data_IF_167677806839
#
_entry.id   IF_167677806839
#
_cell.length_a   1.000
_cell.length_b   1.000
_cell.length_c   1.000
_cell.angle_alpha   90.00
_cell.angle_beta   90.00
_cell.angle_gamma   90.00
#
_symmetry.space_group_name_H-M   'P 1'
#
loop_
_entity.id
_entity.type
_entity.pdbx_description
1 polymer ?
#
# COMPACT_ATOMS: atom_id res chain seq x y z
N UNK A 1 -6.85 26.97 -55.96
CA UNK A 1 -6.35 25.77 -55.71
C UNK A 1 -5.87 24.86 -54.33
N UNK A 2 -6.38 24.28 -53.59
CA UNK A 2 -7.04 23.81 -52.02
C UNK A 2 -5.75 23.01 -52.18
N UNK A 3 -4.75 23.54 -51.12
CA UNK A 3 -3.55 22.75 -50.46
C UNK A 3 -4.20 22.86 -48.56
N UNK A 4 -4.26 21.40 -48.65
CA UNK A 4 -4.77 20.82 -47.06
C UNK A 4 -3.63 20.97 -46.63
N UNK A 5 -4.07 21.51 -45.49
CA UNK A 5 -2.54 21.12 -43.94
C UNK A 5 -2.93 20.04 -43.73
N UNK A 6 -2.31 18.84 -43.62
CA UNK A 6 -2.28 17.62 -42.90
C UNK A 6 -1.76 17.97 -41.27
N UNK A 7 -2.13 18.46 -40.22
CA UNK A 7 -1.44 18.00 -38.83
C UNK A 7 -2.08 17.07 -38.32
N UNK A 8 -0.96 16.16 -37.39
CA UNK A 8 -1.99 14.75 -36.87
C UNK A 8 -2.34 15.97 -35.53
N UNK A 9 -3.29 15.14 -34.92
CA UNK A 9 -4.03 15.79 -33.90
C UNK A 9 -3.35 14.96 -32.71
N UNK A 10 -2.69 15.94 -31.44
CA UNK A 10 -2.04 15.42 -30.63
C UNK A 10 -3.26 15.26 -29.69
N UNK A 11 -3.07 13.67 -29.43
CA UNK A 11 -3.70 12.19 -28.66
C UNK A 11 -2.41 13.23 -27.40
N UNK A 12 -2.62 13.92 -26.17
CA UNK A 12 -2.47 13.89 -25.14
C UNK A 12 -2.78 15.07 -24.08
N UNK A 13 -4.22 14.63 -23.72
CA UNK A 13 -3.95 15.05 -22.05
C UNK A 13 -5.05 14.38 -20.99
N UNK A 14 -5.92 14.05 -21.57
CA UNK A 14 -6.81 12.89 -21.25
C UNK A 14 -7.27 11.48 -20.89
N UNK A 15 -5.88 10.87 -21.04
CA UNK A 15 -5.52 9.52 -20.77
C UNK A 15 -4.55 9.11 -19.14
N UNK A 16 -4.74 10.03 -18.23
CA UNK A 16 -3.41 9.88 -17.48
C UNK A 16 -4.25 10.47 -16.01
N UNK A 17 -5.24 10.57 -16.21
CA UNK A 17 -5.70 10.83 -14.66
C UNK A 17 -7.20 10.11 -14.75
N UNK A 18 -6.79 8.70 -14.71
CA UNK A 18 -7.65 7.87 -13.81
C UNK A 18 -7.32 7.78 -11.99
N UNK A 19 -7.97 8.74 -11.60
CA UNK A 19 -8.36 9.18 -10.31
C UNK A 19 -8.84 8.02 -9.53
N UNK A 20 -7.82 7.27 -9.08
CA UNK A 20 -8.26 6.29 -7.71
C UNK A 20 -8.93 7.10 -6.89
N UNK A 21 -10.45 7.01 -7.42
CA UNK A 21 -11.54 6.97 -6.18
C UNK A 21 -12.23 5.87 -6.03
N UNK A 22 -11.22 4.77 -5.09
CA UNK A 22 -11.96 3.05 -4.68
C UNK A 22 -12.80 3.53 -3.60
N UNK A 23 -13.92 4.09 -4.32
CA UNK A 23 -14.97 3.97 -2.93
C UNK A 23 -15.38 2.77 -1.88
N UNK A 24 -14.88 3.24 -0.54
CA UNK A 24 -15.30 1.84 0.42
C UNK A 24 -16.84 1.92 0.51
N UNK A 25 -16.93 1.24 -0.39
CA UNK A 25 -18.49 0.28 -0.72
C UNK A 25 -17.74 -0.97 0.67
N UNK A 26 -18.01 -0.90 1.59
CA UNK A 26 -18.46 -1.57 2.25
C UNK A 26 -19.72 -1.75 2.89
N UNK A 27 -20.66 -3.33 1.81
CA UNK A 27 -21.41 -3.96 2.24
C UNK A 27 -21.72 -4.76 3.44
N UNK A 28 -22.53 -4.06 4.32
CA UNK A 28 -22.55 -4.00 5.49
C UNK A 28 -23.81 -5.36 4.69
N UNK A 29 -23.58 -6.80 4.17
CA UNK A 29 -24.83 -7.86 4.49
C UNK A 29 -24.92 -8.31 6.02
N UNK A 30 -25.37 -7.36 7.03
CA UNK A 30 -26.07 -7.90 7.96
C UNK A 30 -26.41 -9.44 7.69
N UNK A 31 -26.06 -10.20 8.38
CA UNK A 31 -26.57 -11.67 9.07
C UNK A 31 -28.33 -11.50 8.94
N UNK A 32 -28.90 -11.58 8.14
CA UNK A 32 -30.94 -11.84 8.08
C UNK A 32 -30.64 -12.86 9.48
N UNK A 33 -31.01 -13.16 10.77
CA UNK A 33 -31.49 -13.63 11.47
C UNK A 33 -32.37 -14.49 11.12
N UNK A 34 -32.53 -15.44 10.31
CA UNK A 34 -33.93 -16.25 10.57
C UNK A 34 -34.19 -17.78 11.41
N UNK A 35 -34.87 -17.51 12.33
CA UNK A 35 -35.62 -18.58 12.68
C UNK A 35 -35.06 -19.70 13.42
N UNK A 36 -35.04 -19.89 14.85
CA UNK A 36 -35.14 -20.91 16.01
C UNK A 36 -34.79 -22.39 15.49
N UNK A 37 -33.45 -22.72 15.01
CA UNK A 37 -33.65 -24.11 15.66
C UNK A 37 -31.91 -24.34 15.80
N UNK A 38 -31.74 -24.73 17.29
CA UNK A 38 -30.54 -24.89 17.86
C UNK A 38 -29.55 -25.75 16.64
N UNK A 39 -29.38 -25.90 15.28
CA UNK A 39 -28.07 -26.65 14.88
C UNK A 39 -27.01 -26.49 15.43
N UNK A 40 -26.39 -27.16 15.27
CA UNK A 40 -24.66 -27.09 15.60
C UNK A 40 -23.65 -26.32 14.64
N UNK A 41 -23.63 -25.05 15.71
CA UNK A 41 -22.38 -23.97 15.05
C UNK A 41 -21.58 -24.41 14.15
N UNK A 42 -21.84 -24.58 12.67
CA UNK A 42 -20.55 -24.93 12.06
C UNK A 42 -19.48 -23.90 11.50
N UNK A 43 -18.66 -24.28 12.58
CA UNK A 43 -17.23 -23.58 12.80
C UNK A 43 -16.55 -23.43 11.17
N UNK A 44 -16.57 -24.57 10.98
CA UNK A 44 -15.50 -24.46 9.58
C UNK A 44 -16.24 -23.90 8.69
N UNK A 45 -17.29 -23.98 8.30
CA UNK A 45 -17.73 -23.02 7.39
C UNK A 45 -17.83 -21.46 7.78
N UNK A 46 -17.68 -21.25 9.29
CA UNK A 46 -17.86 -19.88 9.77
C UNK A 46 -16.47 -19.26 9.35
N UNK A 47 -14.85 -19.97 9.51
CA UNK A 47 -13.65 -20.25 9.52
C UNK A 47 -13.43 -19.75 8.21
N UNK A 48 -13.91 -20.69 7.12
CA UNK A 48 -13.40 -20.59 5.59
C UNK A 48 -14.11 -19.02 5.17
N UNK A 49 -15.45 -18.75 5.68
CA UNK A 49 -15.77 -17.50 5.46
C UNK A 49 -15.05 -16.16 5.14
N UNK A 50 -14.71 -16.51 6.93
CA UNK A 50 -13.92 -15.14 7.01
C UNK A 50 -12.14 -15.46 6.53
N UNK A 51 -11.86 -16.42 6.27
CA UNK A 51 -10.31 -16.41 5.62
C UNK A 51 -10.36 -15.74 4.51
N UNK A 52 -11.60 -16.28 3.38
CA UNK A 52 -12.11 -15.67 2.33
C UNK A 52 -11.84 -13.98 2.07
N UNK A 53 -12.40 -13.44 3.33
CA UNK A 53 -12.88 -12.44 3.65
C UNK A 53 -11.27 -11.31 3.56
N UNK A 54 -10.89 -12.35 4.30
CA UNK A 54 -8.88 -11.65 4.99
C UNK A 54 -8.41 -12.09 3.40
N UNK A 55 -8.10 -13.43 2.99
CA UNK A 55 -7.81 -13.43 1.75
C UNK A 55 -7.96 -12.08 0.50
N UNK A 56 -9.14 -11.80 0.63
CA UNK A 56 -9.68 -10.67 -0.76
C UNK A 56 -8.96 -8.70 0.04
N UNK A 57 -9.50 -9.04 1.64
CA UNK A 57 -9.17 -7.75 1.77
C UNK A 57 -7.10 -7.87 1.36
N UNK A 58 -6.39 -8.92 2.30
CA UNK A 58 -4.78 -9.32 2.17
C UNK A 58 -4.66 -8.80 0.18
N UNK A 59 -5.35 -8.84 -0.51
CA UNK A 59 -5.15 -8.90 -2.53
C UNK A 59 -5.95 -7.68 -2.30
N UNK A 60 -6.16 -7.28 -1.97
CA UNK A 60 -6.12 -5.45 -2.66
C UNK A 60 -5.37 -4.59 -1.80
N UNK A 61 -4.83 -5.17 -0.35
CA UNK A 61 -4.00 -4.26 0.32
C UNK A 61 -2.58 -4.55 -0.85
N UNK A 62 -2.03 -5.69 -1.43
CA UNK A 62 -1.05 -5.84 -2.09
C UNK A 62 -1.18 -5.22 -4.23
N UNK A 63 -2.43 -5.30 -3.92
CA UNK A 63 -2.79 -4.41 -5.69
C UNK A 63 -2.52 -2.84 -5.31
N UNK A 64 -3.07 -2.46 -3.99
CA UNK A 64 -3.09 -0.77 -3.64
C UNK A 64 -1.30 -0.68 -3.57
N UNK A 65 0.12 -1.72 -3.08
CA UNK A 65 0.63 -1.60 -3.22
C UNK A 65 1.60 -1.61 -4.48
N UNK A 66 1.42 -2.21 -5.30
CA UNK A 66 1.67 -2.52 -6.86
C UNK A 66 1.56 -1.36 -7.65
N UNK A 67 0.22 -0.56 -7.16
CA UNK A 67 -0.54 0.68 -7.72
C UNK A 67 0.97 1.81 -7.06
N UNK A 68 0.90 2.39 -5.68
CA UNK A 68 2.08 2.81 -5.28
C UNK A 68 3.10 2.51 -6.35
N UNK A 69 3.61 1.52 -6.06
CA UNK A 69 5.01 1.33 -7.35
C UNK A 69 5.08 1.76 -8.18
N UNK A 70 3.90 2.05 -9.40
CA UNK A 70 3.62 2.75 -10.18
C UNK A 70 3.20 4.18 -10.28
N UNK A 71 2.63 4.74 -8.99
CA UNK A 71 2.84 5.81 -8.87
C UNK A 71 3.94 6.52 -8.37
N UNK A 72 5.09 6.19 -7.92
CA UNK A 72 6.37 6.26 -7.95
C UNK A 72 6.96 7.10 -9.09
N UNK A 73 6.19 6.45 -10.52
CA UNK A 73 6.98 7.09 -11.81
C UNK A 73 6.04 8.21 -11.76
N UNK A 74 4.40 8.27 -11.72
CA UNK A 74 4.44 10.12 -11.67
C UNK A 74 4.70 11.01 -10.88
N UNK A 75 5.01 10.86 -9.63
CA UNK A 75 5.55 11.09 -8.20
C UNK A 75 6.96 11.63 -8.67
N UNK A 76 8.15 10.79 -9.18
CA UNK A 76 9.26 11.39 -9.96
C UNK A 76 8.95 12.37 -11.18
N UNK A 77 8.16 12.33 -12.02
CA UNK A 77 7.63 13.24 -13.37
C UNK A 77 6.83 14.66 -12.56
N UNK A 78 6.54 14.35 -11.23
CA UNK A 78 5.93 15.38 -10.87
C UNK A 78 6.68 16.09 -9.54
N UNK A 79 7.94 15.68 -9.29
CA UNK A 79 9.02 16.28 -8.39
C UNK A 79 9.99 17.18 -9.87
N UNK A 80 10.21 16.10 -10.76
CA UNK A 80 10.98 17.12 -11.95
C UNK A 80 10.00 17.83 -12.65
N UNK A 81 8.85 18.22 -12.57
CA UNK A 81 7.85 19.29 -13.00
C UNK A 81 7.88 20.57 -11.52
N UNK A 82 8.58 19.75 -10.10
CA UNK A 82 8.32 21.14 -9.46
C UNK A 82 9.98 21.82 -9.38
N UNK A 83 10.83 21.01 -9.81
CA UNK A 83 12.16 21.63 -9.75
C UNK A 83 12.22 22.71 -10.86
N UNK A 84 11.81 22.26 -11.95
CA UNK A 84 11.98 23.19 -13.32
C UNK A 84 10.77 24.40 -13.00
N UNK A 85 9.87 24.76 -12.03
CA UNK A 85 9.15 25.48 -11.69
C UNK A 85 9.96 26.28 -10.99
N UNK A 86 10.74 25.92 -9.74
CA UNK A 86 11.54 26.54 -9.16
C UNK A 86 12.49 26.99 -9.34
N UNK A 87 13.32 26.22 -10.47
CA UNK A 87 14.77 26.89 -11.41
C UNK A 87 13.99 28.11 -12.10
N UNK A 88 12.53 28.07 -12.70
CA UNK A 88 12.32 29.16 -13.51
C UNK A 88 12.11 30.55 -12.77
N UNK A 89 11.39 30.21 -11.37
CA UNK A 89 10.93 31.31 -10.46
C UNK A 89 12.00 32.14 -10.30
N UNK A 90 13.39 31.29 -9.61
CA UNK A 90 14.56 31.79 -9.11
C UNK A 90 15.26 32.72 -10.29
N UNK A 91 15.41 32.00 -11.83
CA UNK A 91 15.78 32.77 -12.77
C UNK A 91 15.09 34.29 -13.11
N UNK A 92 14.07 33.91 -13.42
CA UNK A 92 12.60 35.00 -13.03
C UNK A 92 13.51 36.53 -12.09
N UNK A 93 13.72 35.48 -10.75
CA UNK A 93 13.78 36.79 -9.63
C UNK A 93 15.02 37.60 -9.74
N UNK A 94 16.10 36.55 -10.18
CA UNK A 94 17.76 37.49 -10.86
C UNK A 94 17.15 38.07 -11.49
N UNK A 95 16.70 37.86 -12.91
CA UNK A 95 16.30 38.72 -14.05
C UNK A 95 15.42 40.31 -13.07
N UNK A 96 14.50 40.01 -12.06
CA UNK A 96 14.03 41.25 -11.57
C UNK A 96 14.70 41.95 -10.90
N UNK A 97 15.41 41.65 -10.11
CA UNK A 97 16.71 42.35 -9.26
C UNK A 97 17.99 43.01 -10.32
N UNK A 98 17.88 42.02 -10.97
CA UNK A 98 19.46 42.77 -12.19
C UNK A 98 18.54 44.48 -12.92
N UNK A 99 17.04 44.20 -13.26
CA UNK A 99 16.88 45.18 -13.63
C UNK A 99 16.20 46.21 -12.76
N UNK A 100 15.73 45.84 -11.74
CA UNK A 100 16.13 46.90 -10.59
C UNK A 100 17.08 47.99 -10.34
N UNK A 101 18.01 46.99 -9.83
CA UNK A 101 19.52 47.70 -10.36
C UNK A 101 19.43 48.47 -11.48
N UNK A 102 19.14 48.35 -12.31
CA UNK A 102 19.51 49.08 -14.14
C UNK A 102 18.47 49.83 -14.34
N UNK A 103 17.36 50.08 -13.42
CA UNK A 103 16.47 51.33 -12.97
C UNK A 103 17.15 52.55 -12.51
N UNK A 104 17.72 51.57 -10.88
CA UNK A 104 18.40 52.73 -10.05
C UNK A 104 19.39 53.50 -11.19
N UNK A 105 20.19 52.80 -11.09
CA UNK A 105 21.54 53.48 -12.53
C UNK A 105 20.78 54.72 -13.40
N UNK A 106 19.82 53.51 -14.44
CA UNK A 106 19.38 54.88 -15.34
C UNK A 106 18.85 56.40 -14.33
N UNK A 107 18.13 56.26 -13.27
CA UNK A 107 17.62 57.21 -12.95
C UNK A 107 18.70 58.26 -12.37
N UNK A 108 20.14 57.78 -12.06
CA UNK A 108 20.93 58.48 -11.29
C UNK A 108 21.92 59.04 -12.67
N UNK A 109 21.67 58.71 -13.68
CA UNK A 109 22.13 59.11 -15.01
C UNK A 109 21.66 60.09 -15.48
N UNK A 110 19.94 60.09 -15.54
CA UNK A 110 19.10 61.01 -15.99
C UNK A 110 19.25 62.33 -14.93
N UNK A 111 19.31 61.69 -13.84
CA UNK A 111 19.59 63.19 -12.60
C UNK A 111 20.69 64.00 -13.20
N UNK A 112 21.93 63.43 -13.24
CA UNK A 112 23.29 63.83 -13.28
C UNK A 112 23.58 64.48 -14.44
N UNK A 113 22.71 64.20 -16.17
CA UNK A 113 22.04 64.49 -17.76
C UNK A 113 21.88 66.26 -16.86
N UNK A 114 20.50 65.71 -16.23
CA UNK A 114 19.94 67.27 -16.23
C UNK A 114 20.57 68.23 -15.22
N UNK A 115 21.29 67.67 -14.41
CA UNK A 115 22.58 68.60 -13.44
C UNK A 115 23.00 69.39 -15.00
N UNK A 116 23.47 68.48 -15.46
CA UNK A 116 25.34 68.69 -16.34
C UNK A 116 23.58 70.19 -17.43
N UNK A 117 22.72 69.61 -18.24
CA UNK A 117 21.86 70.39 -18.79
C UNK A 117 21.55 71.78 -17.96
N UNK A 118 21.56 71.85 -17.06
CA UNK A 118 21.29 72.92 -16.23
C UNK A 118 22.36 74.04 -15.83
N UNK A 119 23.72 73.51 -16.05
CA UNK A 119 25.00 74.04 -16.11
C UNK A 119 24.95 74.83 -17.51
N UNK A 120 24.67 74.25 -18.36
CA UNK A 120 24.80 74.56 -20.37
C UNK A 120 24.21 75.95 -20.48
N UNK A 121 22.61 75.49 -19.80
CA UNK A 121 21.76 76.42 -20.11
C UNK A 121 22.10 77.83 -19.59
N UNK A 122 22.65 77.35 -18.33
CA UNK A 122 23.32 78.75 -17.44
C UNK A 122 23.96 79.64 -18.44
N UNK A 123 24.62 79.01 -19.22
CA UNK A 123 26.52 79.51 -19.56
C UNK A 123 25.68 80.11 -21.17
N UNK A 124 24.99 79.38 -21.54
CA UNK A 124 24.27 79.95 -22.86
C UNK A 124 23.30 80.90 -22.08
N UNK A 125 22.71 81.00 -21.33
CA UNK A 125 21.76 82.26 -21.13
C UNK A 125 22.55 82.91 -21.07
N UNK A 126 23.64 83.39 -20.11
CA UNK A 126 24.87 84.27 -19.45
C UNK A 126 25.02 85.24 -21.20
N UNK A 127 25.49 84.21 -21.60
CA UNK A 127 25.99 84.62 -23.37
C UNK A 127 25.01 85.31 -24.16
N UNK A 128 24.20 84.45 -24.52
CA UNK A 128 22.87 85.30 -25.02
C UNK A 128 22.56 86.39 -24.85
N UNK A 129 22.64 87.01 -23.85
CA UNK A 129 21.99 88.44 -23.56
C UNK A 129 23.68 89.51 -24.23
N UNK A 130 24.54 88.63 -25.12
CA UNK A 130 25.28 89.51 -25.53
C UNK A 130 25.23 89.72 -27.05
N UNK A 131 24.86 90.85 -27.70
CA UNK A 131 24.34 91.13 -29.29
C UNK A 131 26.10 90.48 -30.13
N UNK A 132 25.61 89.78 -31.36
CA UNK A 132 26.57 89.94 -32.07
C UNK A 132 28.06 90.88 -32.20
N UNK A 133 27.39 92.21 -32.27
CA UNK A 133 27.98 93.52 -32.46
C UNK A 133 28.39 93.78 -30.84
N UNK A 134 28.08 93.53 -29.91
CA UNK A 134 28.45 93.70 -28.57
C UNK A 134 29.55 92.65 -28.09
N UNK A 135 29.66 91.64 -28.49
CA UNK A 135 30.04 90.55 -28.57
C UNK A 135 31.43 91.29 -29.98
N UNK A 136 31.80 91.13 -30.65
CA UNK A 136 32.45 91.92 -31.51
C UNK A 136 33.18 92.98 -31.26
N UNK A 137 32.44 93.91 -30.47
CA UNK A 137 33.33 94.78 -29.93
C UNK A 137 33.83 94.75 -28.47
N UNK A 138 33.35 93.62 -27.66
CA UNK A 138 34.05 93.52 -26.42
C UNK A 138 35.05 91.94 -26.60
N UNK A 139 35.31 91.69 -27.75
CA UNK A 139 36.46 90.64 -28.26
C UNK A 139 37.78 91.73 -28.21
N UNK A 140 38.95 90.89 -27.55
CA UNK A 140 40.50 91.25 -28.01
C UNK A 140 40.83 91.51 -29.28
N UNK A 141 40.36 90.26 -30.27
CA UNK A 141 40.68 90.13 -31.56
C UNK A 141 39.36 89.29 -32.29
N UNK A 142 39.63 89.60 -33.48
CA UNK A 142 39.40 88.83 -34.48
C UNK A 142 39.24 87.18 -34.43
N UNK A 143 40.03 86.67 -34.08
CA UNK A 143 40.34 85.07 -32.94
C UNK A 143 39.54 85.23 -32.20
N UNK A 144 39.57 86.05 -31.03
CA UNK A 144 38.76 85.94 -29.86
C UNK A 144 37.08 85.74 -29.99
N UNK A 145 36.77 86.66 -31.27
CA UNK A 145 35.28 86.52 -31.11
C UNK A 145 35.04 85.26 -32.31
N UNK A 146 36.10 84.80 -32.80
CA UNK A 146 35.84 83.23 -33.62
C UNK A 146 35.43 82.09 -32.67
N UNK A 147 36.84 82.57 -31.25
CA UNK A 147 36.17 81.22 -30.10
C UNK A 147 35.60 81.67 -30.08
N UNK A 148 34.36 82.46 -29.51
CA UNK A 148 33.32 82.54 -28.26
C UNK A 148 32.17 82.14 -29.61
N UNK A 149 32.23 82.44 -30.84
CA UNK A 149 31.36 82.04 -31.52
C UNK A 149 31.04 80.36 -31.84
N UNK A 150 32.45 79.78 -31.67
CA UNK A 150 32.59 78.52 -31.87
C UNK A 150 32.24 77.76 -30.46
N UNK A 151 32.61 78.03 -29.25
CA UNK A 151 31.57 78.15 -27.72
C UNK A 151 30.49 78.04 -27.97
N UNK A 152 29.81 78.88 -28.11
CA UNK A 152 28.13 79.06 -28.73
C UNK A 152 27.88 77.87 -29.16
N UNK A 153 28.50 77.61 -30.39
CA UNK A 153 27.88 76.46 -31.72
C UNK A 153 28.18 75.27 -30.87
N UNK A 154 29.12 74.55 -29.81
CA UNK A 154 29.61 73.71 -28.85
C UNK A 154 28.77 73.75 -27.43
N UNK A 155 28.34 74.19 -27.36
CA UNK A 155 27.51 74.83 -25.97
C UNK A 155 25.87 73.80 -26.53
N UNK A 156 25.58 74.53 -27.92
CA UNK A 156 24.35 74.38 -28.23
C UNK A 156 24.17 72.76 -28.74
N UNK A 157 25.39 72.29 -29.03
CA UNK A 157 25.45 71.15 -29.62
C UNK A 157 25.01 69.83 -28.31
N UNK A 158 26.39 70.37 -27.79
CA UNK A 158 26.42 69.81 -25.98
C UNK A 158 25.08 69.28 -25.56
N UNK A 159 24.35 70.76 -25.27
CA UNK A 159 22.36 71.07 -25.36
C UNK A 159 21.56 69.95 -25.86
N UNK A 160 22.25 69.85 -26.92
CA UNK A 160 20.71 69.25 -27.76
C UNK A 160 21.40 67.21 -27.81
N UNK A 161 22.92 67.37 -27.68
CA UNK A 161 22.99 65.55 -27.63
C UNK A 161 22.56 65.03 -26.11
N UNK A 162 22.60 66.55 -25.29
CA UNK A 162 22.40 65.95 -23.42
C UNK A 162 20.84 65.73 -23.17
N UNK A 163 19.90 66.56 -24.58
CA UNK A 163 18.25 66.07 -24.41
C UNK A 163 18.28 64.88 -24.86
N UNK A 164 18.79 64.32 -26.08
CA UNK A 164 18.48 63.66 -27.07
C UNK A 164 19.23 62.05 -25.97
N UNK A 165 20.29 61.99 -25.08
CA UNK A 165 20.40 60.87 -23.98
C UNK A 165 19.45 61.14 -22.93
N UNK A 166 19.04 62.19 -22.50
CA UNK A 166 17.86 62.00 -21.57
C UNK A 166 16.26 61.29 -21.73
N UNK A 167 16.42 61.98 -23.01
CA UNK A 167 15.14 61.34 -24.16
C UNK A 167 15.67 59.66 -23.89
N UNK A 168 16.76 59.37 -24.20
CA UNK A 168 16.69 57.79 -24.67
C UNK A 168 16.73 56.89 -23.28
N UNK A 169 17.16 57.68 -22.53
CA UNK A 169 17.72 57.12 -21.03
C UNK A 169 15.46 57.09 -20.15
N UNK A 170 14.90 57.82 -20.79
CA UNK A 170 13.69 57.53 -20.16
C UNK A 170 12.83 56.89 -20.91
N UNK A 171 12.77 56.64 -22.33
CA UNK A 171 11.88 55.47 -23.12
C UNK A 171 12.97 54.66 -22.42
N UNK A 172 14.12 54.19 -22.34
CA UNK A 172 14.60 52.77 -22.00
C UNK A 172 13.35 52.43 -21.01
N UNK A 173 13.67 53.40 -19.46
CA UNK A 173 13.43 53.27 -17.89
C UNK A 173 12.09 53.05 -18.49
N UNK A 174 11.19 53.56 -19.07
CA UNK A 174 9.62 53.11 -19.30
C UNK A 174 9.78 51.52 -19.35
N UNK A 175 10.40 51.11 -20.77
CA UNK A 175 10.58 49.65 -21.22
C UNK A 175 10.91 48.92 -20.06
N UNK A 176 12.12 48.96 -18.99
CA UNK A 176 12.40 48.21 -17.68
C UNK A 176 11.52 48.18 -17.12
N UNK A 177 10.52 49.39 -16.46
CA UNK A 177 9.69 49.62 -15.48
C UNK A 177 8.70 48.41 -16.02
N UNK A 178 8.04 48.28 -17.27
CA UNK A 178 7.00 47.77 -17.74
C UNK A 178 7.31 46.27 -17.84
N UNK A 179 8.81 45.73 -18.27
CA UNK A 179 9.54 44.55 -18.29
C UNK A 179 9.21 44.12 -16.39
N UNK A 180 9.56 44.37 -15.68
CA UNK A 180 9.15 44.37 -14.23
C UNK A 180 8.41 43.63 -14.07
N UNK A 181 6.88 44.49 -14.27
CA UNK A 181 5.76 44.37 -13.66
C UNK A 181 5.24 43.41 -14.48
N UNK A 182 5.94 42.90 -15.89
CA UNK A 182 5.56 41.75 -16.43
C UNK A 182 6.44 40.08 -15.66
N UNK A 183 7.67 40.71 -14.87
CA UNK A 183 8.43 39.26 -14.59
C UNK A 183 7.34 39.36 -13.12
N UNK A 184 6.75 39.82 -12.80
CA UNK A 184 6.23 40.10 -11.31
C UNK A 184 5.18 39.36 -11.64
N UNK A 185 4.11 39.33 -12.55
CA UNK A 185 2.90 38.91 -13.51
C UNK A 185 3.00 37.30 -13.37
N UNK A 186 4.41 36.75 -14.10
CA UNK A 186 4.71 35.57 -14.45
C UNK A 186 5.02 34.85 -13.59
N UNK A 187 6.26 35.29 -12.32
CA UNK A 187 6.33 34.41 -10.68
C UNK A 187 4.98 34.42 -10.15
N UNK A 188 3.86 35.56 -9.85
CA UNK A 188 3.30 34.71 -9.23
C UNK A 188 1.95 33.60 -10.08
N UNK A 189 2.55 33.45 -11.22
CA UNK A 189 1.62 32.13 -11.98
C UNK A 189 2.44 31.04 -11.82
N UNK A 190 3.63 31.29 -12.11
CA UNK A 190 4.98 30.48 -11.37
C UNK A 190 4.33 29.72 -9.83
N UNK A 191 4.78 30.47 -9.23
CA UNK A 191 4.70 30.10 -7.63
C UNK A 191 2.64 29.50 -7.23
N UNK A 192 1.67 29.94 -8.23
CA UNK A 192 0.62 29.40 -8.16
C UNK A 192 0.04 28.16 -8.40
N UNK A 193 1.30 27.78 -9.85
CA UNK A 193 1.62 26.06 -10.96
C UNK A 193 2.31 25.95 -9.61
N UNK A 194 3.76 25.91 -8.93
CA UNK A 194 3.90 25.42 -8.04
C UNK A 194 3.09 25.12 -6.66
N UNK A 195 2.69 25.66 -5.77
CA UNK A 195 1.74 25.20 -5.09
C UNK A 195 0.55 24.53 -5.19
N UNK A 196 0.05 24.28 -6.60
CA UNK A 196 -0.72 23.63 -6.96
C UNK A 196 -0.54 21.79 -6.79
N UNK A 197 0.81 22.13 -7.94
CA UNK A 197 1.70 20.79 -7.98
C UNK A 197 1.94 20.41 -6.70
N UNK A 198 2.32 20.92 -5.77
CA UNK A 198 2.57 20.55 -4.15
C UNK A 198 1.63 19.82 -3.83
N UNK A 199 0.17 20.41 -3.72
CA UNK A 199 -1.21 19.86 -3.55
C UNK A 199 -1.37 18.81 -4.04
N UNK A 200 -1.40 18.45 -5.38
CA UNK A 200 -1.47 17.29 -6.16
C UNK A 200 -0.63 16.08 -5.66
N UNK A 201 0.68 16.31 -5.65
CA UNK A 201 1.75 15.06 -4.39
C UNK A 201 1.37 14.94 -3.35
N UNK A 202 0.86 15.64 -2.45
CA UNK A 202 0.11 15.54 -1.40
C UNK A 202 -0.83 14.64 -1.15
N UNK A 203 -1.84 15.06 -2.10
CA UNK A 203 -3.19 14.02 -2.01
C UNK A 203 -2.87 12.62 -3.15
N UNK A 204 -2.02 12.47 -3.60
CA UNK A 204 -1.51 11.27 -3.97
C UNK A 204 -0.82 10.43 -3.27
N UNK A 205 -0.23 10.71 -2.39
CA UNK A 205 0.50 9.86 -1.43
C UNK A 205 -0.36 9.64 -0.03
N UNK A 206 -1.10 10.48 -0.11
CA UNK A 206 -2.23 10.51 1.33
C UNK A 206 -3.62 9.80 1.03
N UNK A 207 -4.07 9.82 -0.49
CA UNK A 207 -5.02 8.50 -0.54
C UNK A 207 -4.34 7.14 -0.74
N UNK A 208 -3.66 7.09 -1.54
CA UNK A 208 -2.31 5.67 -1.88
C UNK A 208 -2.64 5.36 -0.20
N UNK A 209 -2.04 5.58 0.74
CA UNK A 209 -1.94 5.14 1.95
C UNK A 209 -2.86 4.81 2.68
N UNK A 210 -3.52 5.83 3.01
CA UNK A 210 -4.58 5.57 3.82
C UNK A 210 -5.57 4.19 3.25
N UNK A 211 -5.44 4.31 2.12
CA UNK A 211 -6.56 3.42 1.34
C UNK A 211 -5.63 1.68 2.01
N UNK A 212 -4.47 1.73 1.97
CA UNK A 212 -3.47 0.68 2.14
C UNK A 212 -3.95 0.29 3.86
N UNK A 213 -3.61 0.92 4.14
CA UNK A 213 -3.30 0.98 5.87
C UNK A 213 -5.51 0.52 5.94
N UNK A 214 -6.05 1.19 5.80
CA UNK A 214 -7.87 0.53 5.92
C UNK A 214 -7.86 -0.61 5.87
N UNK A 215 -7.56 -2.03 4.09
CA UNK A 215 -7.45 -2.85 3.84
C UNK A 215 -6.53 -3.43 4.67
N UNK A 216 -5.78 -3.30 5.55
CA UNK A 216 -4.55 -4.02 6.31
C UNK A 216 -4.94 -4.28 7.62
N UNK A 217 -5.85 -3.10 7.86
CA UNK A 217 -6.79 -3.16 8.79
C UNK A 217 -7.59 -4.18 9.24
N UNK A 218 -8.49 -4.37 8.37
CA UNK A 218 -9.71 -5.17 8.30
C UNK A 218 -9.26 -6.28 7.55
N UNK A 219 -7.78 -6.82 7.03
CA UNK A 219 -7.66 -8.29 7.51
C UNK A 219 -6.62 -8.57 8.90
N UNK A 220 -6.38 -7.84 9.05
CA UNK A 220 -5.84 -8.08 10.67
C UNK A 220 -7.12 -8.25 11.82
N UNK A 221 -8.28 -7.39 11.33
CA UNK A 221 -9.66 -7.61 12.13
C UNK A 221 -10.24 -9.45 11.84
N UNK A 222 -10.00 -8.98 10.86
CA UNK A 222 -10.61 -11.12 10.24
C UNK A 222 -9.91 -12.06 10.82
N UNK A 223 -8.82 -11.96 10.65
CA UNK A 223 -7.73 -12.82 11.17
C UNK A 223 -8.06 -12.96 12.66
N UNK A 224 -8.20 -11.89 13.59
CA UNK A 224 -8.24 -12.32 14.84
C UNK A 224 -9.50 -12.73 15.42
N UNK A 225 -10.84 -12.52 14.48
CA UNK A 225 -12.14 -13.44 14.67
C UNK A 225 -11.76 -14.80 14.17
N UNK A 226 -11.03 -15.16 12.90
CA UNK A 226 -10.51 -16.30 13.11
C UNK A 226 -9.67 -17.24 14.37
N UNK A 227 -9.05 -16.59 14.89
CA UNK A 227 -8.33 -16.84 15.91
C UNK A 227 -9.37 -17.28 16.85
N UNK A 228 -9.79 -16.52 17.29
CA UNK A 228 -11.28 -16.60 18.09
C UNK A 228 -12.46 -17.97 17.88
N UNK A 229 -12.73 -18.06 16.52
CA UNK A 229 -13.56 -18.95 16.30
C UNK A 229 -12.43 -20.44 16.33
N UNK A 230 -11.17 -20.40 15.92
CA UNK A 230 -10.90 -21.48 16.30
C UNK A 230 -10.32 -21.95 17.85
N UNK A 231 -10.36 -20.70 18.67
CA UNK A 231 -10.45 -21.29 20.17
C UNK A 231 -12.10 -21.66 20.76
N UNK A 232 -12.61 -21.22 20.37
CA UNK A 232 -14.39 -21.57 20.51
C UNK A 232 -14.36 -22.80 19.84
N UNK A 233 -14.07 -23.40 18.90
CA UNK A 233 -14.09 -24.70 18.18
C UNK A 233 -13.41 -25.73 19.35
N UNK A 234 -12.43 -25.14 19.60
CA UNK A 234 -11.53 -26.38 20.18
C UNK A 234 -12.08 -26.38 21.97
N UNK A 235 -12.43 -25.38 22.72
CA UNK A 235 -12.88 -25.10 24.05
C UNK A 235 -14.54 -26.09 23.56
N UNK A 236 -14.88 -26.26 23.04
CA UNK A 236 -16.70 -26.64 22.33
C UNK A 236 -16.30 -27.93 22.30
N UNK A 237 -15.42 -28.61 21.35
CA UNK A 237 -14.60 -30.31 21.30
C UNK A 237 -13.83 -30.30 22.82
N UNK A 238 -13.46 -29.98 23.34
CA UNK A 238 -12.90 -30.33 25.22
C UNK A 238 -13.65 -30.38 25.66
N UNK A 239 -15.16 -29.52 26.14
CA UNK A 239 -16.49 -29.89 26.54
C UNK A 239 -17.12 -30.94 26.22
N UNK A 240 -17.13 -31.40 24.48
CA UNK A 240 -17.67 -32.57 24.49
C UNK A 240 -16.58 -33.75 24.70
N UNK A 241 -15.88 -33.97 24.45
CA UNK A 241 -14.62 -34.84 25.04
C UNK A 241 -14.63 -35.32 26.36
N UNK A 242 -15.07 -34.35 27.60
CA UNK A 242 -15.34 -34.23 28.98
C UNK A 242 -16.60 -35.35 28.94
N UNK A 243 -17.62 -34.72 28.29
CA UNK A 243 -18.98 -35.11 28.39
C UNK A 243 -18.71 -36.95 27.61
N UNK A 244 -18.15 -37.59 27.02
CA UNK A 244 -18.09 -38.77 26.82
C UNK A 244 -16.63 -39.08 27.30
N UNK A 245 -16.35 -38.95 28.58
CA UNK A 245 -15.76 -40.00 30.03
C UNK A 245 -13.61 -39.66 29.67
N UNK A 246 -13.51 -38.53 29.31
CA UNK A 246 -12.24 -37.78 29.21
C UNK A 246 -11.88 -37.41 30.22
N UNK A 247 -10.88 -38.04 31.35
CA UNK A 247 -10.83 -37.02 32.57
C UNK A 247 -9.54 -36.48 32.64
N UNK A 248 -8.53 -36.23 31.48
CA UNK A 248 -7.28 -35.26 31.61
C UNK A 248 -7.80 -33.72 31.72
N UNK A 249 -7.24 -32.77 32.41
CA UNK A 249 -7.61 -31.43 32.80
C UNK A 249 -7.59 -30.77 31.48
N UNK A 250 -7.50 -31.22 30.28
CA UNK A 250 -7.34 -30.23 29.02
C UNK A 250 -6.59 -31.02 28.03
N UNK A 251 -6.86 -30.46 26.87
CA UNK A 251 -6.22 -31.31 25.13
C UNK A 251 -4.41 -31.01 25.56
N UNK A 252 -3.82 -32.10 25.85
CA UNK A 252 -2.49 -32.63 25.41
C UNK A 252 -1.86 -31.72 24.56
N UNK A 253 -0.59 -30.99 25.01
CA UNK A 253 -0.02 -30.65 23.88
C UNK A 253 0.48 -31.37 22.77
N UNK A 254 0.55 -30.42 21.51
CA UNK A 254 1.21 -31.47 20.47
C UNK A 254 2.52 -31.67 20.92
N UNK A 255 2.56 -33.23 20.53
CA UNK A 255 3.93 -33.81 20.84
C UNK A 255 4.93 -33.65 19.50
N UNK A 256 6.55 -33.87 19.50
CA UNK A 256 7.26 -33.68 19.02
C UNK A 256 7.17 -34.83 17.44
N UNK A 257 7.41 -34.54 16.49
CA UNK A 257 7.18 -35.82 15.52
C UNK A 257 5.50 -35.21 14.77
N UNK A 258 5.82 -36.49 14.18
CA UNK A 258 4.46 -36.40 13.40
C UNK A 258 4.25 -38.51 13.50
N UNK A 259 4.61 -38.95 14.47
CA UNK A 259 4.46 -40.61 14.80
C UNK A 259 4.85 -41.48 13.61
N UNK A 260 5.25 -40.81 12.84
CA UNK A 260 5.76 -41.76 11.66
C UNK A 260 4.61 -41.31 10.72
N UNK A 261 3.77 -40.25 10.43
CA UNK A 261 2.64 -40.60 9.27
C UNK A 261 3.35 -39.50 8.14
N UNK A 262 3.00 -40.32 7.11
CA UNK A 262 4.19 -39.85 5.97
C UNK A 262 4.39 -38.05 5.49
N UNK A 263 4.99 -37.66 5.56
CA UNK A 263 5.85 -36.09 5.74
C UNK A 263 5.06 -35.71 4.52
N UNK A 264 4.22 -36.07 3.85
CA UNK A 264 3.46 -35.87 2.56
C UNK A 264 1.98 -34.99 2.56
N UNK A 265 1.63 -36.18 3.88
CA UNK A 265 0.25 -36.02 4.56
C UNK A 265 0.72 -34.99 5.62
N UNK A 266 1.71 -35.38 6.90
CA UNK A 266 1.83 -34.52 8.08
C UNK A 266 2.06 -32.81 7.70
N UNK A 267 2.84 -32.79 6.53
CA UNK A 267 3.13 -31.15 5.88
C UNK A 267 2.34 -30.54 5.13
N UNK A 268 1.19 -31.04 4.91
CA UNK A 268 0.26 -30.88 4.11
C UNK A 268 -0.75 -29.51 5.32
N UNK A 269 -1.41 -28.65 4.38
CA UNK A 269 -2.62 -27.72 5.05
C UNK A 269 -3.75 -29.29 5.38
N UNK A 270 -4.62 -28.65 6.80
CA UNK A 270 -5.14 -29.80 6.74
C UNK A 270 -6.29 -29.98 5.94
N UNK A 271 -6.99 -31.20 5.94
CA UNK A 271 -7.87 -31.01 4.61
C UNK A 271 -7.53 -31.25 3.17
N UNK A 272 -5.83 -31.05 2.58
CA UNK A 272 -5.97 -30.95 1.57
C UNK A 272 -5.54 -32.58 0.73
N UNK A 273 -5.78 -33.62 1.02
CA UNK A 273 -5.51 -34.62 0.31
C UNK A 273 -6.81 -35.70 0.89
N UNK A 274 -7.23 -36.53 0.08
CA UNK A 274 -7.79 -38.06 0.27
C UNK A 274 -7.02 -38.92 0.64
N UNK A 275 -7.07 -39.82 1.20
CA UNK A 275 -5.81 -41.15 1.73
C UNK A 275 -6.52 -42.00 1.12
N UNK A 276 -5.70 -43.40 1.02
CA UNK A 276 -6.03 -44.51 0.80
C UNK A 276 -7.28 -45.38 1.13
N UNK A 277 -7.89 -44.85 2.22
CA UNK A 277 -8.95 -45.01 2.51
C UNK A 277 -10.12 -44.22 2.48
N UNK A 278 -9.62 -43.02 2.00
CA UNK A 278 -10.55 -42.26 1.81
C UNK A 278 -11.20 -41.17 2.55
N UNK A 279 -10.20 -41.15 3.13
CA UNK A 279 -9.73 -40.30 4.73
C UNK A 279 -9.55 -38.82 4.36
N UNK A 280 -9.90 -37.30 4.80
CA UNK A 280 -8.77 -36.56 5.11
C UNK A 280 -7.72 -36.19 5.93
N UNK A 281 -6.62 -35.92 5.23
CA UNK A 281 -5.30 -36.09 5.75
C UNK A 281 -5.40 -35.28 6.82
N UNK A 282 -4.30 -35.18 8.00
CA UNK A 282 -4.31 -34.87 9.32
C UNK A 282 -5.18 -34.81 9.60
N UNK A 283 -5.81 -35.74 9.92
CA UNK A 283 -7.80 -36.12 10.33
C UNK A 283 -6.94 -37.06 11.54
N UNK A 284 -7.85 -37.01 12.79
CA UNK A 284 -7.59 -38.48 13.60
C UNK A 284 -7.66 -39.62 13.25
N UNK A 285 -9.11 -39.69 12.13
CA UNK A 285 -9.25 -40.87 11.18
C UNK A 285 -8.33 -41.20 9.96
N UNK A 286 -7.49 -40.49 9.08
CA UNK A 286 -6.50 -41.02 8.17
C UNK A 286 -5.06 -40.96 9.47
N UNK A 287 -4.51 -40.57 10.39
CA UNK A 287 -3.70 -41.16 10.99
C UNK A 287 -3.89 -42.45 11.99
N UNK A 288 -4.98 -42.57 11.71
CA UNK A 288 -5.20 -44.05 12.59
C UNK A 288 -4.98 -45.45 11.40
N UNK A 289 -5.99 -44.74 10.80
CA UNK A 289 -5.88 -46.06 9.49
C UNK A 289 -4.36 -46.39 8.76
N UNK A 290 -3.85 -44.82 8.41
CA UNK A 290 -2.66 -45.24 8.35
C UNK A 290 -1.63 -45.64 9.26
N UNK A 291 -1.86 -45.81 10.43
CA UNK A 291 -0.92 -46.54 11.36
C UNK A 291 -1.23 -47.88 11.63
N UNK A 292 -2.56 -48.29 11.32
CA UNK A 292 -2.29 -49.60 11.34
C UNK A 292 -2.15 -50.22 10.12
N UNK A 293 -2.20 -49.53 8.96
CA UNK A 293 -1.73 -50.26 7.90
C UNK A 293 -0.19 -50.17 7.91
N UNK A 294 0.55 -49.70 8.54
CA UNK A 294 1.92 -49.56 8.25
C UNK A 294 2.35 -51.05 9.85
N UNK A 295 1.46 -51.36 9.98
CA UNK A 295 2.09 -52.44 10.61
C UNK A 295 1.68 -53.53 9.82
N UNK A 296 1.04 -53.82 8.77
CA UNK A 296 0.80 -54.90 8.01
C UNK A 296 -0.46 -55.18 8.10
N UNK A 297 -1.28 -54.35 8.60
CA UNK A 297 -2.99 -55.01 8.87
C UNK A 297 -3.83 -54.36 7.70
N UNK A 298 -4.75 -54.99 8.09
CA UNK A 298 -5.47 -54.52 6.73
C UNK A 298 -6.52 -53.17 7.09
N UNK A 299 -7.32 -52.66 6.44
CA UNK A 299 -8.10 -51.35 6.89
C UNK A 299 -8.72 -51.60 5.97
N UNK A 300 -10.16 -51.32 5.75
CA UNK A 300 -10.91 -51.26 4.66
C UNK A 300 -11.18 -49.82 4.12
N UNK A 301 -11.59 -49.58 3.30
CA UNK A 301 -11.87 -48.38 2.54
C UNK A 301 -13.40 -47.89 3.00
N UNK A 302 -13.39 -46.49 3.70
CA UNK A 302 -14.53 -45.99 4.20
C UNK A 302 -16.14 -45.24 3.39
N UNK A 303 -15.49 -45.20 2.37
CA UNK A 303 -16.22 -44.79 1.71
C UNK A 303 -16.97 -43.43 1.47
N UNK A 304 -17.11 -42.67 2.34
CA UNK A 304 -17.85 -41.36 3.23
C UNK A 304 -18.35 -41.76 4.33
N UNK A 305 -18.38 -43.08 5.00
CA UNK A 305 -19.26 -43.15 6.45
C UNK A 305 -17.88 -43.11 7.44
N UNK A 306 -16.79 -42.43 6.95
CA UNK A 306 -15.26 -42.18 7.55
C UNK A 306 -15.11 -41.26 8.99
N UNK A 307 -16.06 -40.92 9.52
CA UNK A 307 -16.27 -39.99 10.74
C UNK A 307 -15.87 -41.04 12.09
N UNK A 308 -14.93 -40.68 13.00
CA UNK A 308 -14.24 -41.74 14.35
C UNK A 308 -15.32 -42.07 14.56
N UNK A 309 -16.48 -41.45 15.12
CA UNK A 309 -18.06 -42.19 15.81
C UNK A 309 -18.72 -43.36 14.99
N UNK A 310 -18.32 -43.62 13.73
CA UNK A 310 -19.38 -44.28 12.51
C UNK A 310 -18.32 -45.33 12.24
N UNK A 311 -17.18 -45.53 12.86
CA UNK A 311 -16.19 -46.42 12.47
C UNK A 311 -16.20 -47.67 13.33
N UNK A 312 -17.16 -48.10 14.45
CA UNK A 312 -17.29 -49.03 15.18
C UNK A 312 -18.40 -49.99 13.95
N UNK A 313 -19.05 -49.14 13.65
CA UNK A 313 -20.15 -49.74 12.78
C UNK A 313 -20.01 -49.75 10.60
N UNK A 314 -19.24 -48.85 10.84
CA UNK A 314 -18.74 -49.03 9.40
C UNK A 314 -17.73 -50.33 9.17
N UNK A 315 -17.17 -50.40 10.17
CA UNK A 315 -16.05 -52.02 9.81
C UNK A 315 -16.24 -53.44 10.96
N UNK A 316 -17.63 -52.82 11.40
CA UNK A 316 -18.50 -54.60 11.85
C UNK A 316 -18.75 -55.54 11.11
N UNK A 317 -18.46 -56.52 11.47
CA UNK A 317 -18.63 -57.77 10.41
C UNK A 317 -17.82 -57.55 8.87
N UNK A 318 -17.16 -56.58 9.21
CA UNK A 318 -16.18 -56.42 7.19
C UNK A 318 -14.83 -57.70 7.67
N UNK A 319 -14.59 -59.07 6.79
CA UNK A 319 -13.72 -59.30 7.05
C UNK A 319 -12.50 -59.04 6.18
N UNK A 320 -11.65 -59.07 7.62
CA UNK A 320 -10.14 -58.73 7.42
C UNK A 320 -8.92 -59.98 6.74
N UNK A 321 -8.46 -60.13 5.50
CA UNK A 321 -7.36 -60.67 5.18
C UNK A 321 -6.11 -60.85 6.32
N UNK A 322 -6.05 -59.90 6.70
CA UNK A 322 -4.98 -60.06 8.02
C UNK A 322 -5.12 -61.06 9.37
N UNK A 323 -6.31 -61.09 9.84
CA UNK A 323 -7.05 -61.68 10.35
C UNK A 323 -7.92 -62.57 10.52
N UNK A 324 -8.05 -63.14 9.28
CA UNK A 324 -8.56 -64.70 8.84
C UNK A 324 -10.29 -64.67 9.04
N UNK A 325 -10.95 -63.46 9.50
CA UNK A 325 -11.74 -63.57 10.11
C UNK A 325 -12.68 -61.95 10.38
N UNK A 326 -13.53 -61.81 10.69
CA UNK A 326 -14.38 -60.37 10.61
C UNK A 326 -13.75 -59.60 11.98
N UNK A 327 -13.81 -57.97 11.31
CA UNK A 327 -12.82 -56.82 12.30
C UNK A 327 -14.09 -57.12 13.64
N UNK A 328 -13.57 -57.07 15.07
CA UNK A 328 -14.28 -57.30 15.94
C UNK A 328 -13.88 -55.64 16.83
N UNK A 329 -15.34 -55.49 17.75
CA UNK A 329 -15.36 -54.28 18.65
C UNK A 329 -15.36 -55.05 19.88
N UNK A 330 -15.51 -54.12 20.90
CA UNK A 330 -15.20 -54.54 22.60
C UNK A 330 -14.56 -53.21 23.41
N UNK A 331 -14.71 -53.43 24.08
CA UNK A 331 -14.35 -52.22 24.99
C UNK A 331 -13.07 -52.60 26.01
N UNK A 332 -12.53 -53.83 25.06
CA UNK A 332 -10.67 -54.61 26.03
C UNK A 332 -10.09 -53.88 25.47
N UNK A 333 -9.18 -52.56 25.72
CA UNK A 333 -7.96 -52.34 25.24
C UNK A 333 -6.95 -53.38 25.31
N UNK A 334 -6.99 -53.07 23.67
CA UNK A 334 -5.29 -53.78 23.27
C UNK A 334 -4.71 -52.77 22.43
N UNK A 335 -3.31 -53.34 22.27
CA UNK A 335 -2.48 -52.85 21.55
C UNK A 335 -2.83 -52.88 21.02
N UNK A 336 -2.57 -51.61 19.72
CA UNK A 336 -2.57 -51.59 18.31
C UNK A 336 -4.04 -51.82 17.94
N UNK A 337 -5.04 -51.80 18.76
CA UNK A 337 -6.55 -51.16 18.31
C UNK A 337 -6.48 -49.49 17.85
N UNK A 338 -7.71 -49.87 17.42
CA UNK A 338 -8.11 -48.37 17.26
C UNK A 338 -9.34 -48.04 18.17
N UNK A 339 -9.21 -46.82 19.10
CA UNK A 339 -10.04 -46.42 20.73
C UNK A 339 -10.71 -45.22 19.61
N UNK A 340 -11.76 -45.94 20.00
CA UNK A 340 -13.00 -44.39 19.79
C UNK A 340 -13.69 -44.18 20.63
N UNK A 341 -13.83 -42.56 20.58
CA UNK A 341 -15.01 -41.96 21.71
C UNK A 341 -15.81 -41.54 20.70
N UNK A 342 -16.54 -41.00 21.13
CA UNK A 342 -17.99 -40.45 20.70
C UNK A 342 -18.25 -39.59 20.89
N UNK A 343 -16.66 -37.96 21.67
CA UNK A 343 -17.24 -36.92 21.69
C UNK A 343 -17.30 -36.18 20.23
N UNK A 344 -18.31 -34.98 20.60
CA UNK A 344 -18.46 -33.92 19.28
C UNK A 344 -19.54 -34.93 18.27
N UNK A 345 -19.43 -33.94 17.34
CA UNK A 345 -19.99 -34.31 15.92
C UNK A 345 -19.74 -35.75 15.18
N UNK A 346 -18.01 -35.51 15.33
CA UNK A 346 -17.98 -36.91 14.13
C UNK A 346 -17.02 -37.91 15.42
N UNK A 347 -16.81 -37.61 16.74
CA UNK A 347 -15.94 -38.45 17.37
C UNK A 347 -14.73 -38.38 17.07
N UNK A 348 -13.76 -39.02 18.07
CA UNK A 348 -12.43 -38.98 17.72
C UNK A 348 -11.36 -40.34 18.13
N UNK A 349 -10.92 -40.68 16.89
CA UNK A 349 -10.37 -42.41 17.15
C UNK A 349 -8.80 -41.90 16.76
N UNK A 350 -8.26 -42.97 18.03
CA UNK A 350 -6.81 -42.85 18.32
C UNK A 350 -6.09 -44.07 17.86
N UNK A 351 -5.00 -44.60 18.05
CA UNK A 351 -4.41 -45.56 17.85
C UNK A 351 -3.85 -46.10 19.15
N UNK A 352 -3.77 -47.48 19.85
CA UNK A 352 -3.36 -47.63 21.27
C UNK A 352 -1.99 -48.30 20.97
N UNK A 353 -1.05 -47.23 21.52
CA UNK A 353 0.16 -47.81 21.92
C UNK A 353 1.21 -48.94 22.48
N UNK A 354 0.05 -48.43 23.95
CA UNK A 354 0.55 -49.22 25.43
C UNK A 354 -0.71 -49.30 25.92
N UNK A 355 -0.59 -50.35 26.71
CA UNK A 355 -2.46 -50.78 27.86
C UNK A 355 -1.59 -51.09 28.85
N UNK A 356 -1.79 -50.63 29.89
CA UNK A 356 -1.00 -50.47 31.42
C UNK A 356 -2.11 -51.34 32.31
N UNK A 357 -1.51 -51.37 33.14
CA UNK A 357 -2.06 -52.40 34.32
C UNK A 357 -3.13 -51.64 35.45
N UNK A 358 -2.98 -50.43 35.24
CA UNK A 358 -3.34 -49.37 36.21
C UNK A 358 -4.69 -48.64 35.88
N UNK A 359 -5.14 -49.40 34.74
CA UNK A 359 -6.65 -48.81 33.80
C UNK A 359 -6.39 -47.60 32.73
N UNK A 360 -4.92 -47.67 32.25
CA UNK A 360 -4.98 -46.64 31.45
C UNK A 360 -4.27 -46.76 30.45
N UNK A 361 -4.17 -46.57 28.88
CA UNK A 361 -3.99 -46.56 27.69
C UNK A 361 -2.60 -45.31 27.31
N UNK A 362 -1.56 -45.50 26.62
CA UNK A 362 -0.80 -44.93 25.65
C UNK A 362 -1.40 -44.75 24.21
N UNK A 363 -2.02 -43.69 23.56
CA UNK A 363 -2.53 -43.08 22.89
C UNK A 363 -1.92 -42.36 21.46
N UNK A 364 -1.75 -42.76 20.29
CA UNK A 364 -1.35 -41.79 19.90
C UNK A 364 -2.19 -41.29 18.68
N UNK A 365 -2.34 -40.14 18.27
CA UNK A 365 -3.73 -39.12 17.51
C UNK A 365 -2.93 -38.23 16.53
N UNK A 366 -4.09 -37.77 15.82
CA UNK A 366 -4.12 -36.41 15.26
C UNK A 366 -5.06 -35.75 15.22
N UNK A 367 -5.17 -34.59 15.28
CA UNK A 367 -6.42 -33.35 15.17
C UNK A 367 -7.40 -33.52 16.64
N UNK A 368 -6.89 -33.79 17.85
CA UNK A 368 -7.62 -33.88 19.09
C UNK A 368 -7.93 -32.57 19.52
N UNK A 369 -7.65 -31.16 19.07
CA UNK A 369 -7.36 -30.01 19.37
C UNK A 369 -7.92 -29.64 18.11
N UNK A 370 -8.37 -30.15 16.82
CA UNK A 370 -8.83 -29.31 15.64
C UNK A 370 -7.57 -28.17 15.02
N UNK A 371 -6.45 -28.62 15.15
CA UNK A 371 -5.15 -27.83 14.85
C UNK A 371 -4.82 -28.60 13.81
N UNK A 372 -4.75 -29.98 13.51
CA UNK A 372 -4.10 -30.80 12.37
C UNK A 372 -2.87 -31.62 13.31
N UNK A 373 -2.32 -31.46 14.62
CA UNK A 373 -1.25 -31.73 15.30
C UNK A 373 -1.43 -32.93 15.82
N UNK A 374 -0.48 -33.65 15.64
CA UNK A 374 0.04 -34.90 16.31
C UNK A 374 0.29 -34.79 17.70
N UNK A 375 -0.19 -35.94 18.30
CA UNK A 375 -0.46 -35.98 19.87
C UNK A 375 0.12 -37.87 20.22
N UNK A 376 1.06 -37.65 21.42
CA UNK A 376 1.04 -38.63 21.94
C UNK A 376 0.45 -38.90 23.41
N UNK A 377 -0.08 -39.70 24.11
CA UNK A 377 -0.21 -39.40 25.41
C UNK A 377 -0.53 -40.27 26.43
N UNK A 378 -1.19 -40.52 27.54
CA UNK A 378 -1.55 -41.41 28.28
C UNK A 378 -3.33 -40.68 28.15
N UNK A 379 -4.08 -41.60 29.18
CA UNK A 379 -5.63 -41.43 28.75
C UNK A 379 -6.11 -42.69 29.71
N UNK A 380 -7.38 -42.38 30.46
CA UNK A 380 -8.39 -44.02 30.62
C UNK A 380 -8.56 -44.20 29.65
N UNK A 381 -8.43 -45.55 30.08
CA UNK A 381 -8.88 -47.09 29.33
C UNK A 381 -10.65 -47.20 29.23
N UNK A 382 -11.18 -46.19 30.02
CA UNK A 382 -12.77 -46.35 30.36
C UNK A 382 -13.44 -45.55 28.65
N UNK A 383 -14.51 -46.32 28.92
CA UNK A 383 -16.02 -45.21 27.83
C UNK A 383 -15.29 -45.27 26.48
N UNK A 384 -14.54 -46.20 26.07
CA UNK A 384 -13.85 -46.26 25.20
C UNK A 384 -14.45 -47.20 23.77
N UNK A 385 -14.54 -47.52 23.21
CA UNK A 385 -14.85 -48.43 22.09
C UNK A 385 -14.18 -49.05 21.05
N UNK A 386 -13.33 -50.28 21.02
CA UNK A 386 -12.25 -51.03 20.50
C UNK A 386 -12.05 -51.47 19.09
N UNK A 387 -11.46 -51.34 18.03
CA UNK A 387 -11.62 -52.10 17.41
C UNK A 387 -10.75 -52.46 17.26
N UNK A 388 -10.65 -53.89 16.48
CA UNK A 388 -9.65 -54.92 16.72
C UNK A 388 -9.34 -55.31 15.21
N UNK A 389 -8.31 -54.77 14.50
CA UNK A 389 -8.16 -54.51 12.74
C UNK A 389 -7.34 -55.74 12.73
#
# INVERSE_FOLDING_TARGET
MKHRSTTPVSNSLTARATLVAVSVLMAGAGVLQIGSAVLARNYDAEIKAKQKEADTYNAEASRLEQMAGTLQEELNNLNGQISTLQEQINASQEKHDDLVAEIARQEQLIEQNRKTLGIILSDIYIDDQITPLEMLASSNSLGDYIDKQEQRTDLRSALSDKIKEIKALQKKLESDRAEVENILKDQQSQRSMLASKQAEQAKLVNDTKNDQDAYASLANQRNGEIAKLREQQAAENLRQLQQSGWTGGGIPAPSPGNGGYPAVWANAPLDAYVDNWGLYTRECVSYVAWKVASTGRFVPHFGGRGNANQWPTTTSGMYSPTLGGTIQQGSTPKVGAAAVTYGGPYGHVMYVEAVHDNGTITVSDYNLGVDGLYRYYNRSASGITYIYF
#
